data_IF_574407864603
#
_entry.id   IF_574407864603
#
_cell.length_a   1.000
_cell.length_b   1.000
_cell.length_c   1.000
_cell.angle_alpha   90.00
_cell.angle_beta   90.00
_cell.angle_gamma   90.00
#
_symmetry.space_group_name_H-M   'P 1'
#
loop_
_entity.id
_entity.type
_entity.pdbx_description
1 polymer ?
#
# COMPACT_ATOMS: atom_id res chain seq x y z
N UNK A 1 -1.94 26.80 -7.60
CA UNK A 1 -1.95 25.36 -7.91
C UNK A 1 -3.82 25.39 -7.44
N UNK A 2 -4.26 25.06 -9.00
CA UNK A 2 -5.94 24.70 -9.60
C UNK A 2 -5.72 23.03 -8.14
N UNK A 3 -6.48 23.26 -7.36
CA UNK A 3 -6.62 21.67 -6.82
C UNK A 3 -8.08 21.24 -7.47
N UNK A 4 -6.99 19.87 -7.84
CA UNK A 4 -7.59 19.20 -8.74
C UNK A 4 -8.82 18.45 -8.27
N UNK A 5 -10.06 18.84 -8.76
CA UNK A 5 -11.48 17.87 -8.05
C UNK A 5 -11.78 16.57 -8.51
N UNK A 6 -10.97 16.01 -9.21
CA UNK A 6 -11.52 15.08 -9.86
C UNK A 6 -10.45 13.86 -8.70
N UNK A 7 -9.02 14.49 -7.77
CA UNK A 7 -8.12 13.92 -7.32
C UNK A 7 -8.86 13.96 -5.46
N UNK A 8 -9.53 14.79 -5.28
CA UNK A 8 -10.54 15.12 -4.36
C UNK A 8 -11.59 14.33 -3.88
N UNK A 9 -12.35 14.23 -5.49
CA UNK A 9 -13.48 12.94 -5.68
C UNK A 9 -13.00 11.95 -5.34
N UNK A 10 -12.18 11.44 -5.67
CA UNK A 10 -11.52 9.96 -5.23
C UNK A 10 -10.94 9.49 -3.84
N UNK A 11 -10.52 10.87 -3.34
CA UNK A 11 -9.77 10.29 -1.60
C UNK A 11 -11.14 10.32 -1.03
N UNK A 12 -12.22 11.07 -1.54
CA UNK A 12 -13.22 11.55 -0.83
C UNK A 12 -13.98 9.83 -0.53
N UNK A 13 -13.94 9.43 -2.07
CA UNK A 13 -14.65 8.11 -2.38
C UNK A 13 -13.74 6.96 -1.64
N UNK A 14 -12.69 6.86 -1.44
CA UNK A 14 -12.10 5.91 -1.10
C UNK A 14 -11.94 5.72 0.94
N UNK A 15 -12.44 7.38 1.09
CA UNK A 15 -12.68 7.25 2.76
C UNK A 15 -14.28 6.39 2.70
N UNK A 16 -14.89 6.87 1.83
CA UNK A 16 -15.93 6.18 2.03
C UNK A 16 -16.35 4.66 2.19
N UNK A 17 -15.68 3.81 1.00
CA UNK A 17 -15.41 2.69 0.95
C UNK A 17 -14.64 2.06 2.48
N UNK A 18 -13.52 2.40 2.84
CA UNK A 18 -12.38 2.22 3.57
C UNK A 18 -13.73 2.09 4.92
N UNK A 19 -14.27 3.33 5.09
CA UNK A 19 -15.07 2.91 6.32
C UNK A 19 -16.14 1.87 6.39
N UNK A 20 -16.71 1.68 5.34
CA UNK A 20 -17.70 0.43 5.01
C UNK A 20 -16.89 -0.84 5.05
N UNK A 21 -15.85 -1.20 4.70
CA UNK A 21 -15.19 -2.07 4.80
C UNK A 21 -14.50 -3.04 6.21
N UNK A 22 -14.86 -3.99 6.83
CA UNK A 22 -15.05 -4.59 8.43
C UNK A 22 -13.26 -4.77 8.33
N UNK A 23 -13.12 -4.93 9.70
CA UNK A 23 -11.38 -4.66 10.01
C UNK A 23 -10.42 -5.76 9.67
N UNK A 24 -11.36 -7.03 9.52
CA UNK A 24 -10.73 -8.20 9.21
C UNK A 24 -9.94 -8.18 7.71
N UNK A 25 -10.98 -7.34 6.72
CA UNK A 25 -10.69 -7.19 5.42
C UNK A 25 -9.60 -6.04 4.97
N UNK A 26 -9.18 -5.22 6.11
CA UNK A 26 -8.54 -4.49 6.01
C UNK A 26 -6.86 -5.07 5.97
N UNK A 27 -6.42 -5.82 6.25
CA UNK A 27 -5.35 -6.73 5.64
C UNK A 27 -5.71 -7.75 4.71
N UNK A 28 -6.13 -7.90 3.74
CA UNK A 28 -6.45 -7.87 2.70
C UNK A 28 -6.13 -6.59 1.37
N UNK A 29 -6.54 -5.72 1.97
CA UNK A 29 -6.24 -4.02 1.44
C UNK A 29 -4.89 -3.45 1.49
N UNK A 30 -4.09 -4.04 2.90
CA UNK A 30 -2.54 -3.85 3.04
C UNK A 30 -1.97 -4.72 2.20
N UNK A 31 -2.28 -5.88 2.16
CA UNK A 31 -1.71 -6.93 1.79
C UNK A 31 -1.12 -6.91 -0.13
N UNK A 32 -2.57 -6.59 -0.72
CA UNK A 32 -3.26 -6.12 -1.62
C UNK A 32 -2.30 -4.97 -2.17
N UNK A 33 -2.05 -3.70 -1.62
CA UNK A 33 -1.51 -2.84 -1.87
C UNK A 33 0.52 -2.88 -1.65
N UNK A 34 0.46 -3.39 -0.44
CA UNK A 34 2.08 -3.83 -0.51
C UNK A 34 3.00 -5.34 -1.84
N UNK A 35 2.09 -5.65 -1.76
CA UNK A 35 2.22 -6.81 -3.19
C UNK A 35 2.56 -5.49 -4.50
N UNK A 36 1.91 -4.90 -4.54
CA UNK A 36 2.01 -4.06 -6.43
C UNK A 36 3.42 -3.46 -5.51
N UNK A 37 3.55 -2.21 -4.29
CA UNK A 37 4.99 -1.54 -4.31
C UNK A 37 5.79 -2.53 -4.24
N UNK A 38 5.81 -3.85 -4.10
CA UNK A 38 6.76 -5.09 -3.72
C UNK A 38 7.38 -5.43 -5.28
N UNK A 39 6.54 -5.72 -6.12
CA UNK A 39 6.39 -5.24 -7.81
C UNK A 39 6.96 -4.51 -8.19
N UNK A 40 6.38 -3.22 -8.17
CA UNK A 40 7.78 -2.24 -8.27
C UNK A 40 8.95 -2.20 -8.24
N UNK A 41 8.81 -2.10 -6.80
CA UNK A 41 10.58 -2.35 -6.23
C UNK A 41 11.41 -3.11 -6.16
N UNK A 42 11.25 -4.33 -7.37
CA UNK A 42 11.62 -5.70 -7.97
C UNK A 42 13.26 -5.34 -8.27
N UNK A 43 13.19 -4.45 -9.24
CA UNK A 43 14.05 -3.93 -9.81
C UNK A 43 15.40 -3.99 -9.16
N UNK A 44 15.12 -2.86 -7.75
CA UNK A 44 16.18 -2.26 -7.21
C UNK A 44 16.24 -3.10 -5.39
N UNK A 45 15.07 -3.93 -4.95
CA UNK A 45 15.12 -4.16 -3.76
C UNK A 45 16.40 -5.12 -2.98
N UNK A 46 16.90 -5.60 -3.97
CA UNK A 46 18.23 -6.49 -3.30
C UNK A 46 19.71 -5.67 -3.89
N UNK A 47 19.75 -4.49 -4.16
CA UNK A 47 20.71 -3.67 -4.05
C UNK A 47 20.76 -2.35 -2.89
N UNK A 48 19.50 -2.48 -2.51
CA UNK A 48 19.07 -1.67 -0.69
C UNK A 48 19.07 -2.46 -0.21
N UNK A 49 18.52 -3.41 0.28
CA UNK A 49 18.22 -4.14 1.14
C UNK A 49 19.14 -5.25 1.49
N UNK A 50 19.65 -5.54 2.38
CA UNK A 50 20.00 -6.92 2.66
C UNK A 50 19.41 -7.76 2.63
N UNK A 51 19.65 -9.20 2.21
CA UNK A 51 18.93 -10.33 2.22
C UNK A 51 17.82 -10.64 3.96
N UNK A 52 18.38 -10.54 5.00
CA UNK A 52 17.32 -10.47 5.89
C UNK A 52 16.35 -9.69 6.02
N UNK A 53 16.59 -8.51 5.59
CA UNK A 53 15.45 -7.33 5.43
C UNK A 53 14.44 -7.75 4.32
N UNK A 54 14.77 -8.37 3.24
CA UNK A 54 14.17 -8.71 2.30
C UNK A 54 13.26 -10.39 2.40
N UNK A 55 13.68 -10.78 3.58
CA UNK A 55 13.08 -12.20 3.98
C UNK A 55 12.03 -11.68 5.01
N UNK A 56 12.04 -10.65 5.79
CA UNK A 56 11.59 -10.02 6.60
C UNK A 56 10.08 -9.62 5.79
N UNK A 57 10.17 -8.69 5.13
CA UNK A 57 9.10 -8.33 4.23
C UNK A 57 8.35 -9.37 3.55
N UNK A 58 9.29 -10.46 3.10
CA UNK A 58 8.22 -11.61 2.57
C UNK A 58 7.48 -12.30 3.46
N UNK A 59 8.29 -12.44 4.88
CA UNK A 59 7.72 -13.13 5.75
C UNK A 59 6.16 -12.33 6.22
N UNK A 60 6.39 -11.34 6.43
CA UNK A 60 5.39 -10.44 6.92
C UNK A 60 4.18 -10.15 6.03
N UNK A 61 4.43 -10.18 4.67
CA UNK A 61 3.50 -10.76 3.50
C UNK A 61 2.85 -11.80 3.40
N UNK A 62 3.55 -12.79 3.87
CA UNK A 62 3.11 -14.22 3.68
C UNK A 62 1.93 -14.35 4.94
N UNK A 63 2.56 -13.94 6.05
CA UNK A 63 2.02 -13.67 7.30
C UNK A 63 0.48 -13.34 7.37
N UNK A 64 0.45 -11.77 6.48
CA UNK A 64 -0.78 -11.26 5.97
C UNK A 64 -1.74 -11.74 5.33
N UNK A 65 -0.93 -13.04 4.22
CA UNK A 65 -2.30 -13.75 3.50
C UNK A 65 -2.45 -14.59 4.36
N UNK A 66 -1.70 -15.28 4.95
CA UNK A 66 -2.20 -16.68 5.71
C UNK A 66 -3.20 -15.96 6.53
N UNK A 67 -3.10 -14.71 6.99
CA UNK A 67 -4.49 -14.52 8.23
C UNK A 67 -5.80 -14.51 7.24
N UNK A 68 -5.63 -13.73 6.18
CA UNK A 68 -6.69 -13.05 4.90
C UNK A 68 -7.16 -14.90 4.89
N UNK A 69 -6.19 -15.41 4.42
CA UNK A 69 -7.62 -16.96 3.91
C UNK A 69 -7.95 -17.40 5.18
N UNK A 70 -7.06 -17.73 6.34
CA UNK A 70 -7.61 -18.45 7.60
C UNK A 70 -8.57 -17.94 8.27
N UNK A 71 -8.79 -16.71 7.62
CA UNK A 71 -10.10 -16.14 8.36
C UNK A 71 -9.63 -15.59 10.05
N UNK A 72 -8.63 -15.51 9.90
CA UNK A 72 -8.31 -14.89 11.56
C UNK A 72 -7.43 -13.50 11.45
N UNK A 73 -6.93 -13.23 12.85
CA UNK A 73 -6.82 -11.99 13.16
C UNK A 73 -5.21 -11.98 13.03
N UNK A 74 -4.39 -11.32 12.22
CA UNK A 74 -3.04 -11.00 13.35
C UNK A 74 -2.64 -11.05 14.87
N UNK A 75 -1.61 -11.44 15.45
CA UNK A 75 -1.63 -12.14 16.53
C UNK A 75 -0.72 -10.63 17.39
N UNK A 76 -0.99 -9.82 18.13
CA UNK A 76 -0.87 -8.83 18.30
C UNK A 76 0.86 -8.68 18.63
N UNK A 77 1.31 -10.00 18.99
CA UNK A 77 2.58 -10.20 19.88
C UNK A 77 3.32 -10.55 18.48
N UNK A 78 2.83 -11.22 17.65
CA UNK A 78 4.18 -11.36 16.22
C UNK A 78 4.09 -10.37 15.41
N UNK A 79 2.82 -9.52 15.77
CA UNK A 79 3.35 -8.40 14.64
C UNK A 79 3.96 -7.11 15.68
N UNK A 80 4.33 -7.13 17.05
CA UNK A 80 4.86 -6.36 17.89
C UNK A 80 6.63 -7.13 17.33
N UNK A 81 6.81 -7.76 16.93
CA UNK A 81 7.94 -8.55 16.53
C UNK A 81 8.58 -8.23 15.68
N UNK A 82 7.79 -8.05 14.30
CA UNK A 82 7.68 -7.44 13.41
C UNK A 82 7.92 -5.99 12.83
N UNK A 83 7.34 -5.09 14.00
CA UNK A 83 7.14 -3.77 14.01
C UNK A 83 8.96 -3.29 13.93
N UNK A 84 9.59 -4.36 15.83
CA UNK A 84 10.97 -4.23 16.45
C UNK A 84 11.69 -4.17 15.07
N UNK A 85 11.50 -5.35 14.35
CA UNK A 85 12.50 -6.05 13.10
C UNK A 85 12.18 -5.13 12.05
N UNK A 86 11.51 -4.27 11.94
CA UNK A 86 10.90 -3.77 10.41
C UNK A 86 11.60 -2.40 10.98
N UNK A 87 11.71 -1.59 12.16
CA UNK A 87 11.91 -0.42 12.70
C UNK A 87 14.21 -0.49 12.68
N UNK A 88 14.27 -1.52 12.26
CA UNK A 88 15.59 -1.66 12.28
C UNK A 88 16.17 -1.42 10.95
N UNK A 89 15.46 -1.30 9.67
CA UNK A 89 15.60 -1.03 8.36
C UNK A 89 16.03 0.05 8.22
N UNK A 90 17.23 -0.02 7.76
CA UNK A 90 17.61 1.54 7.21
C UNK A 90 17.19 1.88 6.14
N UNK A 91 16.02 3.15 6.29
CA UNK A 91 15.61 3.51 5.05
C UNK A 91 16.21 5.06 4.78
N UNK A 92 17.02 5.68 5.63
CA UNK A 92 17.61 6.89 5.32
C UNK A 92 18.22 7.27 3.67
N UNK A 93 18.60 6.53 3.04
CA UNK A 93 19.43 6.11 1.75
C UNK A 93 18.45 5.84 0.56
N UNK A 94 17.16 5.78 0.82
CA UNK A 94 16.13 5.60 -0.04
C UNK A 94 15.78 7.26 -0.69
N UNK A 95 15.89 7.36 -2.27
CA UNK A 95 15.56 8.43 -2.40
C UNK A 95 14.45 8.37 -2.97
N UNK A 96 13.53 8.78 -2.32
CA UNK A 96 11.88 9.43 -2.64
C UNK A 96 11.12 9.82 -3.58
N UNK A 97 12.24 10.95 -4.67
CA UNK A 97 12.07 10.91 -5.48
C UNK A 97 12.09 9.93 -7.33
N UNK A 98 13.17 9.15 -6.61
CA UNK A 98 12.66 7.93 -7.64
C UNK A 98 11.79 7.04 -7.51
N UNK A 99 10.84 6.63 -8.89
CA UNK A 99 9.99 5.84 -8.50
C UNK A 99 10.25 4.22 -7.88
N UNK A 100 10.85 3.65 -7.84
CA UNK A 100 11.08 2.21 -7.55
C UNK A 100 11.31 2.24 -6.06
N UNK A 101 12.57 3.42 -6.00
CA UNK A 101 12.74 3.73 -4.28
C UNK A 101 12.12 4.42 -3.26
N UNK A 102 11.14 5.33 -3.96
CA UNK A 102 9.89 5.51 -3.00
C UNK A 102 8.81 4.52 -3.04
N UNK A 103 8.32 3.59 -4.37
CA UNK A 103 7.57 2.21 -3.82
C UNK A 103 8.17 1.24 -2.78
N UNK A 104 9.39 1.32 -2.67
CA UNK A 104 10.61 0.68 -1.34
C UNK A 104 9.75 1.30 -0.09
N UNK A 105 10.03 2.61 0.01
CA UNK A 105 9.64 3.39 1.26
C UNK A 105 8.42 3.04 1.65
N UNK A 106 7.44 3.44 0.56
CA UNK A 106 5.85 3.00 0.49
C UNK A 106 5.67 1.72 1.16
N UNK A 107 5.73 1.07 0.74
CA UNK A 107 6.11 -0.44 0.99
C UNK A 107 6.37 -0.94 2.36
N UNK A 108 7.49 -0.27 2.87
CA UNK A 108 7.88 -0.73 4.28
C UNK A 108 6.79 -0.17 5.41
N UNK A 109 6.55 1.60 5.01
CA UNK A 109 5.48 2.36 5.58
C UNK A 109 3.89 1.27 5.80
N UNK A 110 3.84 0.80 4.56
CA UNK A 110 2.67 0.53 4.47
C UNK A 110 2.57 -0.79 5.50
N UNK A 111 3.58 -1.52 5.65
CA UNK A 111 3.82 -2.72 6.54
C UNK A 111 3.63 -2.21 7.70
N UNK A 112 4.35 -0.96 8.36
CA UNK A 112 3.98 -1.08 9.46
C UNK A 112 3.06 -0.59 9.87
N UNK A 113 2.16 0.30 8.87
CA UNK A 113 1.03 0.74 9.54
C UNK A 113 -0.02 -0.46 9.65
N UNK A 114 -0.05 -1.28 9.14
CA UNK A 114 -0.72 -2.55 9.14
C UNK A 114 -0.22 -3.51 10.23
N UNK A 115 1.06 -3.90 10.57
CA UNK A 115 1.12 -4.06 11.93
C UNK A 115 1.02 -3.26 13.32
N UNK A 116 0.85 -1.83 12.79
CA UNK A 116 0.60 -1.05 13.87
C UNK A 116 -0.71 -1.55 14.70
N UNK A 117 -1.88 -1.36 13.11
CA UNK A 117 -2.96 -1.56 13.25
C UNK A 117 -3.18 -3.43 14.01
N UNK A 118 -3.13 -4.07 13.36
CA UNK A 118 -3.47 -5.05 14.36
C UNK A 118 -2.73 -5.04 15.50
N UNK A 119 -1.76 -4.72 16.11
CA UNK A 119 -1.31 -4.49 17.90
C UNK A 119 -2.19 -3.34 18.45
N UNK A 120 -3.09 -2.52 17.36
CA UNK A 120 -3.72 -1.02 18.52
C UNK A 120 -5.34 -1.11 18.30
N UNK A 121 -5.18 -2.27 16.87
CA UNK A 121 -6.75 -2.04 16.48
C UNK A 121 -7.53 -0.85 16.33
N UNK A 122 -6.69 0.47 15.97
CA UNK A 122 -7.14 1.65 15.91
C UNK A 122 -7.34 1.84 13.67
N UNK A 123 -7.87 2.60 13.53
CA UNK A 123 -8.20 2.58 11.91
C UNK A 123 -7.54 4.33 11.61
N UNK A 124 -7.46 4.80 10.43
CA UNK A 124 -7.00 5.71 10.47
C UNK A 124 -5.33 5.71 9.11
N UNK A 125 -4.93 4.24 9.03
CA UNK A 125 -3.93 4.09 8.02
C UNK A 125 -4.39 4.43 6.46
N UNK A 126 -5.85 3.85 6.30
CA UNK A 126 -6.16 3.62 4.75
C UNK A 126 -6.18 4.74 4.17
N UNK A 127 -6.01 5.92 4.69
CA UNK A 127 -5.78 6.79 3.35
C UNK A 127 -4.36 6.86 3.19
N UNK A 128 -3.41 6.53 4.13
CA UNK A 128 -1.86 6.19 3.73
C UNK A 128 -2.20 5.30 2.54
N UNK A 129 -2.18 4.00 2.92
CA UNK A 129 -2.89 3.23 2.00
C UNK A 129 -2.89 3.03 0.68
N UNK A 130 -4.18 3.86 0.85
CA UNK A 130 -4.76 4.53 -0.88
C UNK A 130 -3.81 5.33 -1.31
N UNK A 131 -2.92 6.13 -0.87
CA UNK A 131 -1.89 7.27 -1.50
C UNK A 131 -0.51 6.09 -1.80
N UNK A 132 -0.28 5.04 -1.13
CA UNK A 132 1.00 4.60 -1.20
C UNK A 132 1.46 4.37 -2.55
N UNK A 133 0.57 3.52 -3.47
CA UNK A 133 0.91 3.56 -4.69
C UNK A 133 1.01 4.80 -5.61
N UNK A 134 0.00 5.70 -5.41
CA UNK A 134 -0.21 6.89 -6.03
C UNK A 134 1.50 7.65 -5.82
N UNK A 135 1.78 7.95 -4.55
CA UNK A 135 2.72 8.47 -4.79
C UNK A 135 3.63 7.78 -5.13
N UNK A 136 4.25 6.46 -5.21
CA UNK A 136 5.25 6.20 -5.80
C UNK A 136 5.49 6.45 -7.75
N UNK A 137 3.78 6.56 -8.70
CA UNK A 137 3.68 7.03 -9.61
C UNK A 137 3.99 8.57 -10.16
N UNK A 138 3.21 9.09 -8.57
CA UNK A 138 3.99 10.77 -8.81
C UNK A 138 4.82 11.03 -8.70
N UNK A 139 5.94 9.79 -7.98
CA UNK A 139 7.71 10.29 -7.83
C UNK A 139 7.95 10.33 -9.77
N UNK A 140 7.36 9.35 -10.30
CA UNK A 140 7.76 8.71 -11.72
C UNK A 140 7.00 10.14 -12.47
N UNK A 141 5.85 10.74 -12.20
CA UNK A 141 5.39 11.81 -13.13
C UNK A 141 6.46 13.03 -12.93
N UNK A 142 6.95 13.27 -11.74
CA UNK A 142 7.71 14.26 -11.51
C UNK A 142 9.08 14.39 -12.28
N UNK A 143 9.50 13.01 -13.00
CA UNK A 143 10.76 13.20 -14.10
C UNK A 143 10.29 13.70 -15.03
N UNK A 144 8.65 13.75 -15.67
CA UNK A 144 8.17 14.52 -16.45
C UNK A 144 8.02 15.80 -16.17
N UNK A 145 8.10 16.24 -15.30
CA UNK A 145 7.69 17.87 -14.40
C UNK A 145 6.33 17.97 -14.65
N UNK A 146 5.64 16.59 -14.48
CA UNK A 146 4.23 16.43 -14.15
C UNK A 146 3.84 16.20 -12.60
N UNK A 147 2.85 16.13 -12.36
CA UNK A 147 2.37 16.27 -10.31
C UNK A 147 1.12 15.87 -10.98
N UNK A 148 0.68 14.68 -9.88
CA UNK A 148 -0.84 14.16 -9.50
C UNK A 148 -1.96 14.99 -9.32
N UNK A 149 -1.40 16.19 -8.57
CA UNK A 149 -2.88 17.03 -7.87
C UNK A 149 -3.14 18.09 -8.86
N UNK A 150 -2.17 17.88 -10.62
CA UNK A 150 -2.58 18.86 -11.62
C UNK A 150 -3.85 18.10 -12.55
N UNK A 151 -4.52 18.93 -13.04
CA UNK A 151 -5.55 17.54 -14.30
C UNK A 151 -4.71 17.07 -15.05
N UNK A 152 -3.51 17.73 -15.54
CA UNK A 152 -2.86 16.84 -16.50
C UNK A 152 -2.04 15.02 -15.63
N UNK A 153 -1.58 15.85 -14.79
CA UNK A 153 -0.57 14.54 -14.14
C UNK A 153 -2.12 13.20 -13.52
N UNK A 154 -2.81 14.22 -13.23
CA UNK A 154 -4.10 13.17 -12.65
C UNK A 154 -4.83 12.23 -13.57
N UNK A 155 -4.93 12.89 -15.16
CA UNK A 155 -4.86 12.43 -16.23
C UNK A 155 -4.59 11.69 -17.07
N UNK A 156 -3.15 10.79 -16.61
CA UNK A 156 -2.30 10.53 -16.74
C UNK A 156 -2.46 9.02 -17.02
N UNK A 157 -2.88 7.80 -17.73
CA UNK A 157 -3.23 6.55 -17.82
C UNK A 157 -2.65 5.46 -16.71
N UNK A 158 -1.20 6.29 -15.93
CA UNK A 158 -0.93 5.26 -14.92
C UNK A 158 -1.73 5.27 -13.99
N UNK A 159 -2.19 6.88 -13.66
CA UNK A 159 -2.73 7.19 -12.19
C UNK A 159 -4.17 6.76 -12.33
N UNK A 160 -5.03 7.21 -14.14
CA UNK A 160 -6.10 6.75 -13.67
C UNK A 160 -6.21 5.17 -13.88
N UNK A 161 -5.40 3.78 -14.31
CA UNK A 161 -5.75 2.61 -14.08
C UNK A 161 -5.46 2.61 -12.85
N UNK A 162 -4.79 2.89 -11.97
CA UNK A 162 -4.32 3.07 -10.20
C UNK A 162 -5.84 3.12 -9.67
N UNK A 163 -6.22 4.48 -9.99
CA UNK A 163 -7.33 5.03 -9.15
C UNK A 163 -8.39 3.60 -9.34
N UNK A 164 -8.75 3.00 -10.80
CA UNK A 164 -9.90 2.65 -10.87
C UNK A 164 -9.47 1.30 -10.41
N UNK A 165 -8.59 0.81 -10.53
CA UNK A 165 -8.15 -0.75 -9.47
C UNK A 165 -8.35 -0.73 -8.53
N UNK A 166 -7.88 0.26 -7.42
CA UNK A 166 -8.32 0.62 -6.37
C UNK A 166 -10.09 0.98 -6.19
N UNK A 167 -10.51 1.61 -6.81
CA UNK A 167 -11.96 2.00 -6.64
C UNK A 167 -12.96 0.09 -6.47
N UNK A 168 -12.74 -0.10 -7.82
CA UNK A 168 -12.96 -1.66 -8.07
C UNK A 168 -13.01 -2.35 -6.98
N UNK A 169 -11.70 -2.81 -6.51
CA UNK A 169 -11.15 -3.69 -5.48
C UNK A 169 -11.70 -3.16 -4.26
N UNK A 170 -11.87 -1.78 -3.50
CA UNK A 170 -12.46 -1.39 -2.57
C UNK A 170 -13.89 -1.22 -2.34
N UNK A 171 -14.44 -1.09 -3.43
CA UNK A 171 -15.56 -1.78 -3.55
C UNK A 171 -16.41 -2.98 -3.16
N UNK A 172 -15.28 -4.06 -4.03
CA UNK A 172 -15.97 -5.05 -3.63
C UNK A 172 -16.02 -5.51 -2.19
N UNK A 173 -14.33 -5.03 -1.78
CA UNK A 173 -14.10 -5.55 -0.14
C UNK A 173 -15.56 -4.93 0.39
N UNK A 174 -16.02 -3.85 0.44
CA UNK A 174 -17.43 -3.01 0.92
C UNK A 174 -18.38 -4.11 1.04
N UNK A 175 -19.10 -4.47 0.00
CA UNK A 175 -19.66 -5.87 -0.46
C UNK A 175 -19.52 -7.21 -0.11
N UNK A 176 -18.12 -7.84 -0.15
CA UNK A 176 -17.84 -9.07 0.37
C UNK A 176 -16.58 -9.05 0.90
N UNK A 177 -16.54 -10.39 1.96
CA UNK A 177 -14.93 -10.93 1.74
C UNK A 177 -14.02 -10.95 0.79
N UNK A 178 -12.49 -10.37 0.59
CA UNK A 178 -11.68 -11.29 -0.43
C UNK A 178 -10.61 -12.57 -0.08
N UNK A 179 -10.27 -13.02 -0.39
CA UNK A 179 -9.52 -14.00 0.18
C UNK A 179 -7.96 -14.28 -1.32
N UNK A 180 -6.32 -14.50 -0.45
CA UNK A 180 -5.53 -14.59 -1.29
C UNK A 180 -5.59 -14.69 -2.89
N UNK A 181 -6.24 -15.71 -3.17
CA UNK A 181 -6.92 -15.99 -4.46
C UNK A 181 -6.82 -14.34 -5.52
N UNK A 182 -7.65 -13.57 -4.89
CA UNK A 182 -8.32 -12.34 -5.29
C UNK A 182 -6.75 -11.39 -5.41
N UNK A 183 -5.71 -11.37 -4.96
CA UNK A 183 -4.79 -10.78 -4.64
C UNK A 183 -4.13 -9.73 -5.94
N UNK A 184 -4.39 -10.94 -6.85
CA UNK A 184 -3.75 -9.85 -8.44
C UNK A 184 -5.44 -9.07 -9.09
N UNK A 185 -6.32 -9.60 -8.34
CA UNK A 185 -7.51 -9.28 -8.88
C UNK A 185 -7.28 -7.18 -9.12
N UNK A 186 -7.55 -6.85 -10.74
CA UNK A 186 -7.41 -5.52 -11.30
C UNK A 186 -5.76 -4.95 -11.45
N UNK A 187 -5.20 -5.59 -10.69
CA UNK A 187 -3.61 -5.81 -11.38
C UNK A 187 -3.50 -5.96 -12.61
#
# INVERSE_FOLDING_TARGET
>A
MKDNNGFKAYMDECRKYTAAIKDENLFFWGGWVCEELLAISQGIISRLLAEKEISLIKDILSYIWSVVDSNDKLSPEKSRIYLRDLNDINETDLDRTDYQENALYELIISIDAIMNFAVSKRRGFEYNLSMAVLNAIDSKLQDDDQDILTDEGFNEPIVQREIESQTLILRLMAEKKLDSNSKKLYR
#
